data_IF_426343256645
#
_entry.id   IF_426343256645
#
_cell.length_a   1.000
_cell.length_b   1.000
_cell.length_c   1.000
_cell.angle_alpha   90.00
_cell.angle_beta   90.00
_cell.angle_gamma   90.00
#
_symmetry.space_group_name_H-M   'P 1'
#
loop_
_entity.id
_entity.type
_entity.pdbx_description
1 polymer ?
#
# COMPACT_ATOMS: atom_id res chain seq x y z
N UNK A 1 -51.96 0.96 59.09
CA UNK A 1 -51.14 0.23 57.83
C UNK A 1 -50.48 0.85 57.15
N UNK A 2 -48.86 0.91 57.18
CA UNK A 2 -47.67 1.44 55.95
C UNK A 2 -47.58 0.44 55.13
N UNK A 3 -47.64 0.92 53.72
CA UNK A 3 -47.13 0.08 53.06
C UNK A 3 -46.11 0.49 52.19
N UNK A 4 -44.62 -0.48 52.47
CA UNK A 4 -43.66 0.08 52.25
C UNK A 4 -43.31 -0.03 50.61
N UNK A 5 -42.88 0.81 50.01
CA UNK A 5 -42.95 1.12 48.47
C UNK A 5 -41.72 0.58 48.16
N UNK A 6 -40.66 -0.71 47.23
CA UNK A 6 -39.85 -0.87 47.37
C UNK A 6 -39.45 -0.66 45.61
N UNK A 7 -38.58 0.41 45.70
CA UNK A 7 -38.13 0.85 44.58
C UNK A 7 -37.11 0.25 44.22
N UNK A 8 -37.19 -0.65 43.29
CA UNK A 8 -36.48 -1.66 42.09
C UNK A 8 -35.75 -0.66 41.57
N UNK A 9 -34.46 -0.57 42.03
CA UNK A 9 -33.46 0.45 40.85
C UNK A 9 -32.10 -0.17 40.49
N UNK A 10 -32.37 -1.52 39.79
CA UNK A 10 -31.10 -2.55 39.74
C UNK A 10 -30.83 -2.92 38.12
N UNK A 11 -31.62 -2.76 36.90
CA UNK A 11 -31.14 -2.87 35.61
C UNK A 11 -29.98 -2.26 34.36
N UNK A 12 -30.04 -0.49 35.35
CA UNK A 12 -28.92 0.00 34.19
C UNK A 12 -28.00 0.06 34.56
N UNK A 13 -27.34 0.09 35.62
CA UNK A 13 -26.31 0.19 36.26
C UNK A 13 -25.32 -1.12 35.53
N UNK A 14 -26.02 -2.27 35.70
CA UNK A 14 -25.69 -3.86 35.24
C UNK A 14 -25.28 -3.55 33.39
N UNK A 15 -26.36 -2.73 32.09
CA UNK A 15 -25.54 -2.82 30.90
C UNK A 15 -24.64 -2.16 30.85
N UNK A 16 -24.32 -1.44 31.67
CA UNK A 16 -22.86 -0.08 31.56
C UNK A 16 -21.88 -0.71 31.30
N UNK A 17 -22.24 -1.82 32.67
CA UNK A 17 -20.88 -2.50 33.27
C UNK A 17 -20.39 -3.86 31.49
N UNK A 18 -21.57 -4.65 31.06
CA UNK A 18 -21.77 -5.24 30.23
C UNK A 18 -21.27 -4.27 28.62
N UNK A 19 -21.55 -3.07 28.53
CA UNK A 19 -21.33 -2.49 27.50
C UNK A 19 -19.73 -2.12 27.33
N UNK A 20 -19.38 -1.53 28.29
CA UNK A 20 -17.45 -0.98 28.75
C UNK A 20 -16.86 -2.46 29.33
N UNK A 21 -17.19 -4.09 29.43
CA UNK A 21 -16.65 -5.40 28.98
C UNK A 21 -16.37 -5.70 27.91
N UNK A 22 -17.89 -5.22 27.16
CA UNK A 22 -17.63 -5.92 25.72
C UNK A 22 -16.84 -4.55 24.85
N UNK A 23 -16.61 -3.83 24.78
CA UNK A 23 -15.98 -2.22 24.46
C UNK A 23 -14.72 -2.72 24.41
N UNK A 24 -14.16 -3.10 26.21
CA UNK A 24 -12.66 -3.20 26.15
C UNK A 24 -12.25 -4.49 25.99
N UNK A 25 -13.22 -5.87 25.71
CA UNK A 25 -12.86 -6.95 24.95
C UNK A 25 -12.41 -6.87 23.67
N UNK A 26 -13.36 -6.22 22.70
CA UNK A 26 -13.35 -5.65 21.11
C UNK A 26 -11.62 -4.76 21.28
N UNK A 27 -11.70 -4.15 21.98
CA UNK A 27 -10.20 -3.20 21.91
C UNK A 27 -9.37 -4.48 22.68
N UNK A 28 -9.04 -4.80 23.54
CA UNK A 28 -8.28 -5.97 23.73
C UNK A 28 -7.77 -7.27 22.60
N UNK A 29 -9.02 -7.52 21.81
CA UNK A 29 -8.95 -8.57 20.28
C UNK A 29 -8.65 -8.00 19.63
N UNK A 30 -8.42 -6.63 19.13
CA UNK A 30 -7.83 -5.69 18.05
C UNK A 30 -6.45 -5.71 18.67
N UNK A 31 -6.39 -4.90 19.41
CA UNK A 31 -4.72 -5.14 19.86
C UNK A 31 -3.47 -6.27 20.00
N UNK A 32 -3.98 -6.91 20.36
CA UNK A 32 -3.58 -8.24 20.43
C UNK A 32 -3.69 -9.17 19.60
N UNK A 33 -4.98 -9.19 18.81
CA UNK A 33 -4.93 -9.46 17.14
C UNK A 33 -3.96 -8.67 16.66
N UNK A 34 -3.78 -7.56 16.51
CA UNK A 34 -2.94 -6.69 15.56
C UNK A 34 -1.36 -6.83 15.74
N UNK A 35 -1.49 -7.11 17.65
CA UNK A 35 0.22 -7.19 17.79
C UNK A 35 0.79 -8.94 17.23
N UNK A 36 -0.53 -9.77 17.79
CA UNK A 36 0.03 -11.19 17.26
C UNK A 36 0.09 -11.03 15.56
N UNK A 37 -0.39 -10.64 15.09
CA UNK A 37 -0.84 -10.21 13.36
C UNK A 37 0.78 -9.75 13.06
N UNK A 38 0.95 -8.58 13.56
CA UNK A 38 2.44 -7.88 13.65
C UNK A 38 3.49 -9.06 13.67
N UNK A 39 3.88 -9.59 14.57
CA UNK A 39 4.85 -10.84 15.01
C UNK A 39 5.04 -11.66 14.30
N UNK A 40 4.00 -12.58 13.61
CA UNK A 40 3.51 -13.29 12.71
C UNK A 40 4.11 -13.08 11.50
N UNK A 41 3.73 -11.66 11.30
CA UNK A 41 3.61 -11.19 9.57
C UNK A 41 5.24 -11.25 9.55
N UNK A 42 6.12 -10.22 10.23
CA UNK A 42 7.06 -10.41 10.73
C UNK A 42 8.49 -11.57 10.61
N UNK A 43 7.26 -12.22 11.56
CA UNK A 43 8.41 -13.62 11.39
C UNK A 43 8.02 -14.69 10.45
N UNK A 44 7.19 -15.06 9.80
CA UNK A 44 6.43 -15.80 9.00
C UNK A 44 6.69 -15.25 7.47
N UNK A 45 6.78 -13.98 7.13
CA UNK A 45 6.61 -13.22 6.01
C UNK A 45 8.46 -12.31 5.53
N UNK A 46 9.42 -13.09 6.24
CA UNK A 46 10.68 -12.54 6.58
C UNK A 46 10.89 -10.80 5.17
N UNK A 47 11.14 -9.95 5.34
CA UNK A 47 11.42 -8.46 5.05
C UNK A 47 9.87 -8.66 4.28
N UNK A 48 9.60 -7.07 3.99
CA UNK A 48 9.03 -7.09 3.08
C UNK A 48 9.32 -7.50 1.57
N UNK A 49 8.27 -7.56 0.81
CA UNK A 49 8.77 -7.95 -0.62
C UNK A 49 9.06 -6.96 -1.56
N UNK A 50 10.44 -6.87 -1.68
CA UNK A 50 11.28 -6.19 -2.81
C UNK A 50 10.11 -5.52 -3.80
N UNK A 51 10.29 -4.34 -3.51
CA UNK A 51 9.51 -3.24 -4.11
C UNK A 51 10.09 -3.47 -5.58
N UNK A 52 9.66 -3.11 -7.61
CA UNK A 52 9.82 -2.87 -8.72
C UNK A 52 11.33 -2.33 -8.72
N UNK A 53 12.03 -0.85 -8.06
CA UNK A 53 12.63 -0.44 -8.23
C UNK A 53 13.50 -1.23 -7.27
N UNK A 54 13.77 -1.72 -6.34
CA UNK A 54 14.69 -2.37 -5.47
C UNK A 54 15.33 -3.92 -6.52
N UNK A 55 14.26 -4.74 -6.79
CA UNK A 55 14.68 -5.71 -8.00
C UNK A 55 14.87 -5.33 -9.05
N UNK A 56 15.06 -4.07 -9.92
CA UNK A 56 15.78 -3.66 -10.80
C UNK A 56 17.36 -3.56 -10.38
N UNK A 57 17.14 -2.95 -9.14
CA UNK A 57 18.50 -2.25 -8.47
C UNK A 57 19.75 -3.80 -8.23
N UNK A 58 19.06 -4.87 -7.63
CA UNK A 58 19.48 -6.49 -7.37
C UNK A 58 20.08 -6.62 -8.40
N UNK A 59 18.92 -6.89 -10.08
CA UNK A 59 19.27 -7.28 -11.09
C UNK A 59 20.51 -6.48 -12.05
N UNK A 60 20.71 -4.93 -11.83
CA UNK A 60 21.86 -4.28 -12.23
C UNK A 60 23.03 -4.57 -11.68
N UNK A 61 22.88 -5.15 -10.08
CA UNK A 61 24.57 -5.51 -9.61
C UNK A 61 24.43 -6.66 -9.86
N UNK A 62 23.76 -8.15 -10.05
CA UNK A 62 23.48 -8.96 -10.28
C UNK A 62 24.39 -9.40 -11.78
N UNK A 63 23.96 -8.53 -12.49
CA UNK A 63 24.35 -8.39 -13.99
C UNK A 63 26.00 -7.84 -14.68
N UNK A 64 26.47 -7.01 -13.37
CA UNK A 64 27.50 -6.24 -13.44
C UNK A 64 27.78 -5.36 -14.16
N UNK A 65 26.68 -4.60 -14.65
CA UNK A 65 26.57 -3.65 -15.37
C UNK A 65 27.80 -2.23 -15.66
N UNK A 66 28.45 -1.82 -16.12
CA UNK A 66 29.61 -1.15 -16.04
C UNK A 66 29.43 0.09 -17.21
N UNK A 67 30.19 0.94 -16.85
CA UNK A 67 30.11 2.44 -17.74
C UNK A 67 29.12 2.84 -17.97
N UNK A 68 28.64 2.89 -19.08
CA UNK A 68 27.45 3.62 -20.00
C UNK A 68 25.93 3.03 -20.05
N UNK A 69 25.68 1.64 -19.66
CA UNK A 69 25.15 0.93 -19.36
C UNK A 69 24.30 1.36 -17.64
N UNK A 70 25.63 1.36 -17.05
CA UNK A 70 25.20 1.24 -15.15
C UNK A 70 25.06 2.92 -15.53
N UNK A 71 25.05 4.55 -16.06
CA UNK A 71 24.76 5.72 -16.39
C UNK A 71 23.39 5.27 -16.62
N UNK A 72 23.08 4.76 -17.80
CA UNK A 72 21.64 4.84 -18.44
C UNK A 72 20.63 4.05 -17.25
N UNK A 73 20.80 3.13 -16.85
CA UNK A 73 20.22 2.42 -15.34
C UNK A 73 20.29 3.56 -14.29
N UNK A 74 21.26 3.76 -14.18
CA UNK A 74 20.97 5.08 -12.83
C UNK A 74 20.14 6.56 -13.35
N UNK A 75 20.29 6.78 -14.21
CA UNK A 75 19.18 8.02 -14.86
C UNK A 75 17.96 7.27 -15.48
N UNK A 76 17.03 6.01 -15.34
CA UNK A 76 16.40 5.51 -15.25
C UNK A 76 15.38 5.14 -14.28
N UNK A 77 16.08 4.94 -12.69
CA UNK A 77 16.15 4.87 -11.38
C UNK A 77 16.02 6.08 -11.49
N UNK A 78 16.22 7.20 -11.40
CA UNK A 78 16.38 8.92 -11.22
C UNK A 78 15.01 9.68 -11.48
N UNK A 79 14.59 8.93 -12.48
CA UNK A 79 13.61 9.25 -13.54
C UNK A 79 12.20 8.60 -13.01
N UNK A 80 12.46 7.07 -12.73
CA UNK A 80 11.08 6.50 -11.83
C UNK A 80 11.13 6.96 -10.85
N UNK A 81 11.98 7.72 -9.62
CA UNK A 81 11.57 8.02 -8.55
C UNK A 81 11.10 9.47 -8.23
N UNK A 82 11.16 10.33 -9.20
CA UNK A 82 10.75 11.75 -10.00
C UNK A 82 9.78 11.91 -10.12
N UNK A 83 9.58 10.72 -10.92
CA UNK A 83 7.81 10.66 -11.34
C UNK A 83 7.00 9.95 -10.69
N UNK A 84 7.39 9.12 -9.82
CA UNK A 84 6.55 8.65 -8.69
C UNK A 84 5.95 10.03 -7.56
N UNK A 85 7.26 10.84 -7.15
CA UNK A 85 7.05 11.48 -6.49
C UNK A 85 6.06 12.87 -6.50
N UNK A 86 6.08 13.25 -8.45
CA UNK A 86 5.26 14.00 -9.06
C UNK A 86 4.00 13.79 -9.41
N UNK A 87 3.58 12.10 -8.91
CA UNK A 87 2.39 11.98 -9.54
C UNK A 87 1.83 11.52 -8.20
N UNK A 88 2.59 11.51 -7.00
CA UNK A 88 2.04 11.56 -5.63
C UNK A 88 1.87 12.77 -5.19
N UNK A 89 2.36 13.67 -5.49
CA UNK A 89 2.27 15.31 -5.12
C UNK A 89 0.53 15.21 -5.74
N UNK A 90 0.64 15.24 -7.32
CA UNK A 90 -0.60 15.90 -7.50
C UNK A 90 -1.79 14.67 -7.26
N UNK A 91 -1.67 13.81 -7.10
CA UNK A 91 -2.71 12.48 -6.23
C UNK A 91 -3.34 13.03 -5.20
N UNK A 92 -2.23 13.38 -4.42
CA UNK A 92 -2.45 13.95 -2.65
C UNK A 92 -3.63 14.92 -2.46
N UNK A 93 -3.79 15.90 -3.08
CA UNK A 93 -5.06 16.97 -3.10
C UNK A 93 -6.23 16.13 -3.83
N UNK A 94 -6.34 15.30 -4.44
CA UNK A 94 -7.25 14.51 -5.01
C UNK A 94 -7.85 13.64 -4.11
N UNK A 95 -7.23 13.07 -3.16
CA UNK A 95 -7.67 11.75 -2.13
C UNK A 95 -7.66 12.72 -1.11
N UNK A 96 -6.83 13.53 -0.70
CA UNK A 96 -7.49 14.57 0.21
C UNK A 96 -9.34 15.25 0.00
N UNK A 97 -9.35 15.56 -1.04
CA UNK A 97 -10.69 15.81 -1.66
C UNK A 97 -11.57 14.62 -1.73
N UNK A 98 -11.66 13.46 -2.22
CA UNK A 98 -12.09 12.33 -2.18
C UNK A 98 -12.80 12.15 -0.28
N UNK A 99 -11.52 12.28 0.76
CA UNK A 99 -11.84 12.37 2.13
C UNK A 99 -13.16 13.16 2.56
N UNK A 100 -12.55 14.34 2.27
CA UNK A 100 -13.95 15.32 2.22
C UNK A 100 -15.21 15.10 1.74
N UNK A 101 -15.35 14.86 0.23
CA UNK A 101 -16.58 14.01 0.38
C UNK A 101 -17.55 12.90 0.65
N UNK A 102 -16.32 12.37 1.22
CA UNK A 102 -16.90 10.44 2.06
C UNK A 102 -17.81 11.04 3.32
N UNK A 103 -17.25 12.28 3.93
CA UNK A 103 -17.09 13.10 5.02
C UNK A 103 -18.67 13.56 5.53
N UNK A 104 -18.99 13.90 4.06
CA UNK A 104 -20.50 14.62 4.03
C UNK A 104 -21.54 13.51 4.07
N UNK A 105 -22.80 14.09 4.98
CA UNK A 105 -23.84 13.36 4.96
C UNK A 105 -24.30 12.43 3.91
N UNK A 106 -23.94 13.70 2.68
CA UNK A 106 -24.68 12.75 1.28
C UNK A 106 -23.51 12.93 0.32
N UNK A 107 -22.75 12.04 0.18
CA UNK A 107 -21.41 12.13 -0.92
C UNK A 107 -22.14 12.88 -2.04
N UNK A 108 -21.32 13.26 -2.44
CA UNK A 108 -21.33 12.81 -4.54
C UNK A 108 -21.06 12.09 -5.07
N UNK A 109 -21.16 11.29 -5.48
CA UNK A 109 -20.70 10.24 -6.35
C UNK A 109 -20.30 10.84 -7.99
N UNK A 110 -20.71 11.86 -8.07
CA UNK A 110 -19.90 12.28 -9.71
C UNK A 110 -18.88 13.02 -9.45
N UNK A 111 -18.65 13.78 -8.43
CA UNK A 111 -17.45 14.27 -7.50
C UNK A 111 -16.35 13.27 -7.74
N UNK A 112 -16.82 12.40 -6.60
CA UNK A 112 -15.54 11.15 -6.07
C UNK A 112 -15.20 10.53 -7.53
N UNK A 113 -15.99 10.38 -8.78
CA UNK A 113 -15.70 9.73 -9.49
C UNK A 113 -14.53 10.38 -10.47
N UNK A 114 -14.84 11.63 -10.71
CA UNK A 114 -14.57 12.83 -10.89
C UNK A 114 -12.90 12.76 -10.94
N UNK A 115 -12.90 12.48 -9.20
CA UNK A 115 -11.63 12.97 -8.67
C UNK A 115 -10.91 11.91 -8.95
N UNK A 116 -11.39 10.40 -8.74
CA UNK A 116 -10.88 9.08 -9.28
C UNK A 116 -10.11 9.22 -10.47
N UNK A 117 -10.59 9.73 -11.55
CA UNK A 117 -10.51 9.85 -12.92
C UNK A 117 -9.45 10.34 -13.45
N UNK A 118 -9.70 11.54 -12.50
CA UNK A 118 -8.17 12.48 -12.97
C UNK A 118 -6.86 11.88 -11.28
N UNK A 119 -6.86 11.32 -11.06
CA UNK A 119 -5.80 10.01 -10.18
C UNK A 119 -5.41 9.15 -10.97
N UNK A 120 -6.33 8.61 -11.83
CA UNK A 120 -5.86 7.35 -12.44
C UNK A 120 -5.35 7.82 -14.03
N UNK A 121 -5.86 8.69 -14.47
CA UNK A 121 -5.04 9.32 -15.92
C UNK A 121 -3.51 10.30 -15.24
N UNK A 122 -3.15 10.78 -14.00
CA UNK A 122 -2.12 10.52 -13.45
C UNK A 122 -1.20 9.75 -13.36
N UNK A 123 -2.02 8.64 -12.63
CA UNK A 123 -1.23 7.46 -13.08
C UNK A 123 -0.63 6.45 -14.44
N UNK A 124 -1.82 6.91 -15.13
CA UNK A 124 -1.18 6.26 -16.29
C UNK A 124 -0.01 7.32 -17.24
N UNK A 125 -0.12 8.40 -16.47
CA UNK A 125 1.20 9.68 -17.38
C UNK A 125 2.15 8.61 -16.68
N UNK A 126 2.55 8.58 -15.14
CA UNK A 126 3.39 7.86 -15.30
C UNK A 126 4.13 6.55 -15.35
N UNK A 127 3.02 5.43 -15.71
CA UNK A 127 2.82 4.30 -16.44
C UNK A 127 4.03 4.07 -17.71
N UNK A 128 3.40 5.65 -18.25
CA UNK A 128 3.83 5.82 -19.83
C UNK A 128 5.20 5.97 -19.93
N UNK A 129 5.96 7.49 -18.79
CA UNK A 129 6.88 7.50 -18.90
C UNK A 129 8.00 6.46 -17.74
N UNK A 130 7.62 6.07 -17.11
CA UNK A 130 8.01 4.72 -16.79
C UNK A 130 8.33 3.60 -17.80
N UNK A 131 7.26 3.52 -18.70
CA UNK A 131 8.01 2.28 -19.77
C UNK A 131 9.08 2.86 -20.30
N UNK A 132 8.80 4.22 -20.96
CA UNK A 132 9.74 5.25 -22.04
C UNK A 132 11.17 5.01 -21.32
N UNK A 133 11.18 5.48 -19.81
CA UNK A 133 12.50 5.49 -19.14
C UNK A 133 13.21 3.68 -19.33
N UNK A 134 12.53 2.75 -18.85
CA UNK A 134 12.54 1.55 -19.02
C UNK A 134 13.29 0.70 -20.78
N UNK A 135 12.34 1.21 -21.41
CA UNK A 135 12.56 1.22 -22.95
C UNK A 135 14.16 1.49 -23.52
N UNK A 136 14.62 2.83 -22.87
CA UNK A 136 15.57 3.13 -23.37
C UNK A 136 17.06 2.99 -22.36
N UNK A 137 16.47 2.11 -21.36
CA UNK A 137 17.21 1.75 -20.68
C UNK A 137 17.84 0.14 -21.56
N UNK A 138 16.96 -0.44 -21.79
CA UNK A 138 16.84 -1.32 -22.03
C UNK A 138 17.73 -1.89 -23.52
N UNK A 139 17.55 -1.10 -24.26
CA UNK A 139 17.70 -0.20 -25.42
C UNK A 139 19.52 -0.63 -25.49
N UNK A 140 20.02 0.24 -24.04
CA UNK A 140 21.97 0.06 -23.75
C UNK A 140 22.05 -1.45 -23.69
N UNK A 141 21.35 -2.41 -23.34
CA UNK A 141 22.15 -3.77 -23.23
C UNK A 141 21.70 -5.09 -24.36
N UNK A 142 22.89 -5.54 -24.43
CA UNK A 142 22.74 -6.90 -25.74
C UNK A 142 21.20 -8.03 -25.30
N UNK A 143 21.08 -8.66 -26.23
CA UNK A 143 19.97 -9.50 -25.97
C UNK A 143 20.02 -10.13 -24.81
N UNK A 144 21.15 -10.97 -24.46
CA UNK A 144 21.87 -11.87 -23.69
C UNK A 144 20.84 -10.87 -22.25
N UNK A 145 21.96 -10.20 -21.89
CA UNK A 145 22.33 -9.08 -20.52
C UNK A 145 20.14 -8.52 -20.67
N UNK A 146 19.15 -8.28 -21.74
CA UNK A 146 17.80 -7.88 -21.32
C UNK A 146 17.31 -9.29 -21.26
N UNK A 147 17.61 -10.55 -21.75
CA UNK A 147 16.45 -11.92 -20.70
C UNK A 147 17.18 -11.99 -19.47
N UNK A 148 18.64 -11.99 -19.09
CA UNK A 148 18.81 -11.94 -17.79
C UNK A 148 18.15 -10.69 -16.79
N UNK A 149 18.12 -9.59 -17.21
CA UNK A 149 17.45 -8.97 -16.61
C UNK A 149 15.69 -8.99 -16.29
N UNK A 150 15.34 -9.56 -17.54
CA UNK A 150 14.02 -9.83 -17.00
C UNK A 150 13.79 -11.17 -16.40
N UNK A 151 14.62 -12.15 -16.66
CA UNK A 151 14.28 -13.01 -15.41
C UNK A 151 14.47 -12.85 -13.85
N UNK A 152 15.63 -12.06 -13.75
CA UNK A 152 16.12 -10.96 -12.50
C UNK A 152 15.26 -10.47 -11.87
N UNK A 153 14.52 -9.58 -13.11
CA UNK A 153 13.34 -8.65 -12.73
C UNK A 153 11.54 -9.69 -12.40
N UNK A 154 11.49 -10.22 -12.80
CA UNK A 154 10.63 -11.26 -12.59
C UNK A 154 10.05 -11.62 -11.03
N UNK A 155 8.74 -11.55 -10.65
CA UNK A 155 8.40 -11.69 -9.79
C UNK A 155 8.69 -12.50 -9.29
N UNK A 156 8.70 -13.17 -8.30
CA UNK A 156 9.06 -14.56 -7.64
C UNK A 156 7.54 -15.44 -7.80
N UNK A 157 7.24 -16.37 -8.82
CA UNK A 157 6.01 -16.99 -9.33
C UNK A 157 5.83 -18.17 -8.09
N UNK A 158 6.46 -17.82 -6.85
CA UNK A 158 6.57 -19.07 -6.00
C UNK A 158 6.23 -18.58 -4.13
N UNK A 159 4.58 -18.20 -4.19
CA UNK A 159 4.52 -18.06 -2.95
C UNK A 159 3.76 -19.63 -3.31
N UNK A 160 4.40 -20.82 -2.21
CA UNK A 160 3.69 -22.20 -2.47
C UNK A 160 2.52 -22.21 -1.70
N UNK A 161 1.60 -22.48 -2.52
CA UNK A 161 0.37 -22.81 -1.86
C UNK A 161 0.03 -23.42 -0.41
N UNK A 162 -0.32 -22.32 0.62
CA UNK A 162 -0.07 -23.28 1.90
C UNK A 162 -0.75 -23.99 2.25
N UNK A 163 -0.72 -25.06 2.88
CA UNK A 163 -1.35 -26.53 3.37
C UNK A 163 -2.35 -26.50 3.98
#
# INVERSE_FOLDING_TARGET
>A
MSTTEVVDRAPKRRRGVIIALVVSLVFNVFFVGGLIGHLVFHVQFGHPPMGPIQRFERASHEMGLGGAQLAAFNGMIATLHQHRRETFQKNRPLFDKIWDQLAKPQPDEKVIADLIAQADANHLAFQKDATAAMESFLATLTPQQRAQFADLAKWPQSVPPHP
#
